data_IF_578271437208
#
_entry.id   IF_578271437208
#
_cell.length_a   1.000
_cell.length_b   1.000
_cell.length_c   1.000
_cell.angle_alpha   90.00
_cell.angle_beta   90.00
_cell.angle_gamma   90.00
#
_symmetry.space_group_name_H-M   'P 1'
#
loop_
_entity.id
_entity.type
_entity.pdbx_description
1 polymer ?
#
# COMPACT_ATOMS: atom_id res chain seq x y z
N UNK A 1 -11.63 11.70 2.57
CA UNK A 1 -10.71 11.66 1.22
C UNK A 1 -10.59 12.43 0.27
N UNK A 2 -12.31 12.87 -0.25
CA UNK A 2 -12.19 13.27 -1.28
C UNK A 2 -11.59 14.81 -1.41
N UNK A 3 -12.40 15.22 0.02
CA UNK A 3 -11.79 16.74 0.09
C UNK A 3 -10.57 17.33 -0.24
N UNK A 4 -9.30 16.17 0.30
CA UNK A 4 -8.40 16.03 -0.11
C UNK A 4 -7.78 16.15 -1.54
N UNK A 5 -8.44 15.21 -2.38
CA UNK A 5 -8.23 15.36 -3.83
C UNK A 5 -8.72 16.36 -4.64
N UNK A 6 -9.89 17.38 -4.63
CA UNK A 6 -10.25 18.32 -5.25
C UNK A 6 -8.72 19.29 -5.25
N UNK A 7 -7.85 18.99 -4.13
CA UNK A 7 -6.57 20.14 -4.76
C UNK A 7 -5.53 19.14 -4.76
N UNK A 8 -4.98 18.17 -5.54
CA UNK A 8 -4.36 17.03 -5.21
C UNK A 8 -4.13 16.93 -6.94
N UNK A 9 -2.87 16.72 -7.29
CA UNK A 9 -2.39 16.75 -8.69
C UNK A 9 -1.99 15.24 -8.94
N UNK A 10 -0.99 14.81 -8.01
CA UNK A 10 -0.55 13.25 -7.90
C UNK A 10 -1.30 12.80 -6.69
N UNK A 11 -2.17 11.32 -6.67
CA UNK A 11 -2.27 10.51 -5.57
C UNK A 11 -1.92 9.12 -5.82
N UNK A 12 -1.19 8.82 -4.96
CA UNK A 12 -1.37 7.60 -4.45
C UNK A 12 -2.73 6.55 -4.28
N UNK A 13 -2.57 5.21 -4.90
CA UNK A 13 -3.48 4.07 -4.38
C UNK A 13 -3.26 2.72 -3.98
N UNK A 14 -2.92 2.04 -3.18
CA UNK A 14 -2.56 0.81 -2.54
C UNK A 14 -3.69 0.18 -2.93
N UNK A 15 -3.60 -1.42 -3.11
CA UNK A 15 -4.44 -2.21 -3.51
C UNK A 15 -5.00 -2.88 -2.35
N UNK A 16 -6.82 -3.69 -2.00
CA UNK A 16 -7.17 -4.04 -1.23
C UNK A 16 -8.79 -3.94 -1.01
N UNK A 17 -9.25 -4.83 -0.28
CA UNK A 17 -10.66 -4.67 -0.25
C UNK A 17 -11.01 -3.19 0.89
N UNK A 18 -10.77 -2.66 1.77
CA UNK A 18 -11.02 -1.26 2.39
C UNK A 18 -11.06 -0.57 1.22
N UNK A 19 -9.78 -0.69 0.59
CA UNK A 19 -10.01 0.43 -0.45
C UNK A 19 -10.50 0.58 -1.41
N UNK A 20 -10.78 -0.47 -2.24
CA UNK A 20 -12.12 -0.81 -3.12
C UNK A 20 -13.22 0.13 -2.62
N UNK A 21 -13.76 -0.33 -0.91
CA UNK A 21 -14.91 0.16 -0.41
C UNK A 21 -15.21 1.82 -0.62
N UNK A 22 -13.63 2.69 -0.47
CA UNK A 22 -13.27 3.99 -0.38
C UNK A 22 -13.57 4.26 -1.65
N UNK A 23 -13.33 3.70 -3.10
CA UNK A 23 -13.14 4.07 -3.97
C UNK A 23 -14.50 3.86 -4.39
N UNK A 24 -15.43 3.06 -4.12
CA UNK A 24 -17.15 2.90 -4.14
C UNK A 24 -17.44 4.46 -3.94
N UNK A 25 -17.12 4.06 -2.93
CA UNK A 25 -17.62 5.38 -2.17
C UNK A 25 -17.44 6.89 -2.54
N UNK A 26 -16.75 7.01 -3.68
CA UNK A 26 -16.72 8.49 -4.15
C UNK A 26 -17.91 8.92 -4.63
N UNK A 27 -17.96 10.53 -4.14
CA UNK A 27 -19.24 10.85 -5.05
C UNK A 27 -18.61 11.03 -6.67
N UNK A 28 -19.77 11.89 -7.19
CA UNK A 28 -19.66 11.50 -8.68
C UNK A 28 -19.15 13.21 -9.05
N UNK A 29 -18.13 13.53 -8.89
CA UNK A 29 -17.24 14.60 -9.00
C UNK A 29 -16.34 14.19 -10.26
N UNK A 30 -15.85 15.68 -10.85
CA UNK A 30 -14.72 15.54 -12.09
C UNK A 30 -13.53 16.34 -11.95
N UNK A 31 -12.83 15.20 -11.77
CA UNK A 31 -11.36 16.17 -11.05
C UNK A 31 -10.33 15.99 -12.21
N UNK A 32 -10.57 16.30 -13.66
CA UNK A 32 -9.61 15.94 -14.66
C UNK A 32 -8.37 16.13 -14.41
N UNK A 33 -7.74 16.82 -13.23
CA UNK A 33 -6.14 17.75 -13.35
C UNK A 33 -5.81 16.28 -12.36
N UNK A 34 -6.38 15.71 -11.72
CA UNK A 34 -5.58 14.60 -11.11
C UNK A 34 -5.31 12.92 -11.47
N UNK A 35 -4.06 12.96 -10.95
CA UNK A 35 -3.93 11.49 -11.93
C UNK A 35 -3.63 10.61 -10.53
N UNK A 36 -4.38 9.53 -10.51
CA UNK A 36 -4.21 8.13 -9.72
C UNK A 36 -2.58 7.62 -10.29
N UNK A 37 -2.24 7.06 -9.04
CA UNK A 37 -0.68 6.00 -9.29
C UNK A 37 -1.00 5.12 -8.63
N UNK A 38 -0.86 3.76 -9.35
CA UNK A 38 -0.87 2.61 -8.50
C UNK A 38 0.44 2.93 -7.86
N UNK A 39 0.62 2.64 -6.42
CA UNK A 39 1.68 2.54 -5.75
C UNK A 39 2.84 0.93 -5.74
N UNK A 40 2.05 -0.10 -5.96
CA UNK A 40 2.54 -1.07 -5.73
C UNK A 40 2.39 -2.00 -7.13
N UNK A 41 3.16 -3.38 -7.81
CA UNK A 41 2.72 -4.09 -8.45
C UNK A 41 1.35 -5.02 -8.04
N UNK A 42 0.61 -5.48 -9.42
CA UNK A 42 0.11 -6.43 -8.96
C UNK A 42 0.04 -7.40 -8.13
N UNK A 43 -0.65 -8.07 -6.87
CA UNK A 43 -0.24 -8.96 -6.03
C UNK A 43 -0.89 -10.11 -6.96
N UNK A 44 -0.26 -11.38 -6.38
CA UNK A 44 0.23 -12.79 -7.21
C UNK A 44 -1.01 -13.44 -7.67
N UNK A 45 -2.73 -13.11 -6.68
CA UNK A 45 -3.61 -13.14 -6.38
C UNK A 45 -4.69 -12.27 -7.21
N UNK A 46 -3.88 -12.03 -8.54
CA UNK A 46 -4.77 -10.82 -8.92
C UNK A 46 -6.10 -11.71 -9.76
N UNK A 47 -6.14 -12.56 -9.66
CA UNK A 47 -7.50 -13.36 -10.73
C UNK A 47 -8.62 -13.21 -10.36
N UNK A 48 -8.65 -12.34 -9.55
CA UNK A 48 -10.04 -11.78 -8.74
C UNK A 48 -10.45 -10.65 -8.90
N UNK A 49 -9.33 -9.88 -9.60
CA UNK A 49 -9.63 -8.69 -10.14
C UNK A 49 -9.50 -7.99 -11.42
N UNK A 50 -10.70 -7.30 -11.62
CA UNK A 50 -10.43 -7.13 -13.56
C UNK A 50 -9.69 -5.77 -13.81
N UNK A 51 -10.05 -5.13 -12.37
CA UNK A 51 -9.14 -3.31 -13.22
C UNK A 51 -7.93 -2.93 -11.93
N UNK A 52 -6.89 -2.33 -11.96
CA UNK A 52 -6.39 -1.86 -10.72
C UNK A 52 -7.03 -0.76 -10.12
N UNK A 53 -6.62 -0.51 -8.65
CA UNK A 53 -7.97 0.13 -7.88
C UNK A 53 -7.32 2.14 -8.35
N UNK A 54 -6.34 2.17 -8.96
CA UNK A 54 -6.10 3.40 -9.75
C UNK A 54 -6.65 3.84 -10.56
N UNK A 55 -6.77 2.79 -11.42
CA UNK A 55 -7.96 3.00 -12.47
C UNK A 55 -9.38 3.23 -12.07
N UNK A 56 -9.96 2.10 -11.19
CA UNK A 56 -11.44 2.24 -10.72
C UNK A 56 -11.22 3.58 -10.48
N UNK A 57 -10.78 4.18 -9.39
CA UNK A 57 -10.38 5.44 -8.69
C UNK A 57 -10.63 6.87 -9.79
N UNK A 58 -9.81 6.56 -10.77
CA UNK A 58 -9.87 7.29 -12.06
C UNK A 58 -10.92 7.43 -12.71
N UNK A 59 -11.89 6.25 -12.88
CA UNK A 59 -13.02 5.82 -13.42
C UNK A 59 -14.16 6.95 -12.89
N UNK A 60 -14.43 6.48 -11.54
CA UNK A 60 -15.07 7.46 -10.69
C UNK A 60 -15.09 8.42 -10.32
N UNK A 61 -14.09 9.34 -10.76
CA UNK A 61 -13.80 11.06 -10.46
C UNK A 61 -13.57 11.38 -11.93
N UNK A 62 -13.50 11.08 -13.20
CA UNK A 62 -13.35 11.34 -14.42
C UNK A 62 -11.98 12.13 -14.52
N UNK A 63 -10.85 10.99 -13.41
CA UNK A 63 -9.60 11.64 -13.71
C UNK A 63 -8.89 10.92 -14.24
N UNK A 64 -7.57 10.95 -14.16
CA UNK A 64 -6.15 10.31 -15.44
C UNK A 64 -5.71 9.03 -14.22
N UNK A 65 -5.21 7.91 -14.60
CA UNK A 65 -4.82 6.61 -14.20
C UNK A 65 -3.15 6.70 -14.79
N UNK A 66 -2.30 5.94 -13.86
CA UNK A 66 -0.68 5.22 -14.20
C UNK A 66 -0.71 3.81 -13.28
N UNK A 67 -1.15 3.32 -14.26
CA UNK A 67 -0.94 1.59 -13.56
C UNK A 67 0.36 1.33 -13.60
N UNK A 68 1.01 0.56 -13.09
CA UNK A 68 2.35 -0.46 -13.18
C UNK A 68 2.01 -1.69 -13.18
N UNK A 69 2.99 -2.09 -14.23
CA UNK A 69 2.56 -3.01 -14.99
C UNK A 69 3.72 -4.33 -14.51
N UNK A 70 3.88 -4.38 -13.13
CA UNK A 70 4.76 -5.87 -12.59
C UNK A 70 3.77 -6.41 -11.26
N UNK A 71 4.78 -7.50 -10.58
CA UNK A 71 4.01 -7.98 -9.68
C UNK A 71 4.80 -7.06 -8.60
N UNK A 72 3.78 -7.74 -7.49
CA UNK A 72 4.29 -6.87 -5.95
C UNK A 72 5.67 -7.40 -5.66
N UNK A 73 6.04 -8.71 -5.76
CA UNK A 73 7.21 -9.04 -5.68
C UNK A 73 7.87 -9.76 -6.35
N UNK A 74 9.44 -9.31 -6.84
CA UNK A 74 10.43 -10.59 -7.62
C UNK A 74 11.27 -11.36 -6.34
N UNK A 75 11.36 -12.33 -6.61
CA UNK A 75 12.49 -13.09 -6.65
C UNK A 75 13.65 -12.92 -6.81
N UNK A 76 14.12 -12.11 -8.19
CA UNK A 76 15.43 -11.83 -8.06
C UNK A 76 15.48 -10.02 -8.01
N UNK A 77 16.19 -9.50 -7.49
CA UNK A 77 16.06 -8.02 -7.11
C UNK A 77 16.52 -7.51 -7.86
N UNK A 78 17.87 -8.28 -9.15
CA UNK A 78 17.98 -7.17 -10.27
C UNK A 78 17.31 -7.06 -11.55
N UNK A 79 16.04 -7.48 -11.04
CA UNK A 79 14.66 -7.43 -12.36
C UNK A 79 14.57 -5.87 -12.00
N UNK A 80 14.20 -5.02 -10.35
CA UNK A 80 13.61 -4.06 -10.08
C UNK A 80 14.74 -2.68 -10.93
N UNK A 81 15.91 -2.79 -10.71
CA UNK A 81 16.87 -2.15 -11.31
C UNK A 81 16.44 -1.53 -13.13
N UNK A 82 16.33 -2.68 -13.35
CA UNK A 82 16.36 -2.77 -15.30
C UNK A 82 15.13 -2.24 -15.38
N UNK A 83 14.01 -2.49 -14.84
CA UNK A 83 12.38 -2.03 -15.21
C UNK A 83 12.49 -0.68 -15.04
N UNK A 84 12.73 0.12 -13.92
CA UNK A 84 13.14 1.26 -13.52
C UNK A 84 13.51 2.27 -14.94
N UNK A 85 14.71 1.55 -15.64
CA UNK A 85 15.57 2.28 -16.92
C UNK A 85 14.21 2.32 -18.73
N UNK A 86 13.22 1.46 -18.18
CA UNK A 86 12.04 1.66 -19.08
C UNK A 86 11.55 3.14 -19.16
N UNK A 87 10.96 3.24 -20.16
CA UNK A 87 10.76 4.94 -20.17
C UNK A 87 9.45 4.87 -19.87
N UNK A 88 8.43 4.19 -19.65
CA UNK A 88 7.39 3.96 -18.96
C UNK A 88 7.06 4.08 -17.30
N UNK A 89 8.07 3.24 -16.77
CA UNK A 89 8.71 3.03 -15.51
C UNK A 89 9.12 4.00 -14.75
N UNK A 90 9.86 5.34 -15.53
CA UNK A 90 9.96 6.36 -15.74
C UNK A 90 9.30 7.56 -14.68
N UNK A 91 8.54 7.29 -16.07
CA UNK A 91 7.18 8.84 -15.61
C UNK A 91 6.36 8.19 -14.22
N UNK A 92 6.08 6.74 -14.61
CA UNK A 92 5.10 6.02 -12.82
C UNK A 92 6.49 6.72 -11.86
N UNK A 93 7.86 6.53 -11.95
CA UNK A 93 8.81 7.12 -10.52
C UNK A 93 8.40 8.34 -10.44
N UNK A 94 8.78 9.08 -11.48
CA UNK A 94 8.56 10.54 -11.59
C UNK A 94 7.61 11.07 -10.46
N UNK A 95 6.19 9.99 -11.00
CA UNK A 95 5.00 10.35 -10.01
C UNK A 95 5.17 10.10 -8.31
N UNK A 96 6.07 9.14 -8.68
CA UNK A 96 6.39 8.99 -6.87
C UNK A 96 7.07 9.71 -6.65
N UNK A 97 7.55 10.44 -6.87
CA UNK A 97 8.65 11.40 -6.12
C UNK A 97 7.73 12.83 -6.05
N UNK A 98 7.02 13.38 -6.49
CA UNK A 98 5.77 14.00 -6.92
C UNK A 98 4.54 13.65 -6.24
N UNK A 99 4.18 12.94 -5.05
CA UNK A 99 3.19 12.71 -5.15
C UNK A 99 2.84 13.38 -3.80
N UNK A 100 1.75 13.82 -3.52
CA UNK A 100 0.99 14.81 -2.74
C UNK A 100 0.25 14.15 -1.50
N UNK A 101 -0.68 13.28 -1.72
CA UNK A 101 -1.12 12.64 -1.22
C UNK A 101 -1.05 10.53 -1.77
N UNK A 102 -0.90 9.46 -0.18
CA UNK A 102 -1.46 8.39 -0.85
C UNK A 102 -2.50 8.29 0.38
N UNK A 103 -3.15 6.98 -0.20
CA UNK A 103 -4.48 6.48 0.88
C UNK A 103 -4.25 5.00 0.43
N UNK A 104 -4.09 4.10 1.65
CA UNK A 104 -3.49 2.73 1.95
C UNK A 104 -4.27 2.19 2.85
N UNK A 105 -4.97 0.72 2.94
CA UNK A 105 -4.82 0.11 4.01
C UNK A 105 -3.64 -0.66 4.90
N UNK A 106 -3.96 -1.64 5.45
CA UNK A 106 -2.81 -2.51 6.50
C UNK A 106 -3.80 -3.95 6.44
N UNK A 107 -2.70 -5.05 6.63
CA UNK A 107 -2.78 -5.83 6.62
C UNK A 107 -2.37 -6.87 7.81
N UNK A 108 -2.25 -7.83 7.88
CA UNK A 108 -1.84 -8.79 8.88
C UNK A 108 -0.76 -9.83 8.13
N UNK A 109 0.05 -10.71 8.54
CA UNK A 109 1.07 -11.32 7.98
C UNK A 109 -0.08 -12.58 7.42
N UNK A 110 -1.09 -13.23 8.07
CA UNK A 110 -1.54 -14.38 7.21
C UNK A 110 -2.60 -13.88 6.53
N UNK A 111 -2.84 -13.37 5.81
CA UNK A 111 -2.77 -12.86 4.21
C UNK A 111 -1.84 -13.56 3.23
N UNK A 112 -0.45 -13.17 4.11
CA UNK A 112 0.61 -14.08 3.28
C UNK A 112 0.70 -15.40 3.11
N UNK A 113 0.26 -15.63 4.42
CA UNK A 113 0.07 -17.11 5.50
C UNK A 113 -0.73 -18.17 4.22
N UNK A 114 -1.76 -17.62 4.51
CA UNK A 114 -3.09 -18.25 3.79
C UNK A 114 -3.14 -18.45 2.19
N UNK A 115 -2.24 -17.76 1.49
CA UNK A 115 -1.65 -17.82 0.10
C UNK A 115 -0.66 -18.66 -0.24
N UNK A 116 -1.24 -20.09 -0.09
CA UNK A 116 0.02 -21.26 -0.27
C UNK A 116 0.51 -20.99 -1.83
N UNK A 117 0.54 -20.37 -2.77
CA UNK A 117 1.37 -20.34 -4.03
C UNK A 117 2.77 -19.07 -3.45
N UNK A 118 2.14 -18.25 -2.85
CA UNK A 118 3.21 -16.92 -2.23
C UNK A 118 3.89 -17.40 -1.68
N UNK A 119 3.39 -18.41 -0.05
CA UNK A 119 4.22 -18.96 0.81
C UNK A 119 5.06 -20.22 0.50
N UNK A 120 4.63 -20.98 -0.85
CA UNK A 120 5.43 -21.85 -0.98
C UNK A 120 7.02 -21.74 -2.49
N UNK A 121 6.45 -20.16 -3.23
CA UNK A 121 7.22 -19.96 -4.00
C UNK A 121 8.04 -18.56 -3.75
N UNK A 122 7.75 -18.04 -3.16
CA UNK A 122 8.22 -16.73 -2.48
C UNK A 122 8.62 -16.43 -0.94
N UNK A 123 7.78 -17.21 -0.25
CA UNK A 123 8.09 -17.37 1.33
C UNK A 123 9.38 -17.34 1.14
N UNK A 124 9.95 -18.61 1.06
CA UNK A 124 11.68 -18.87 1.20
C UNK A 124 12.52 -18.37 0.91
N UNK A 125 12.44 -17.81 0.35
CA UNK A 125 12.90 -16.27 -0.24
C UNK A 125 13.00 -14.78 0.07
N UNK A 126 11.43 -14.15 0.07
CA UNK A 126 11.61 -13.14 0.99
C UNK A 126 11.46 -12.73 2.40
N UNK A 127 11.51 -13.80 3.30
CA UNK A 127 11.16 -13.93 4.97
C UNK A 127 12.40 -14.63 5.21
N UNK A 128 13.04 -15.36 4.57
CA UNK A 128 14.28 -16.01 4.76
C UNK A 128 14.88 -15.18 6.28
N UNK A 129 15.15 -14.64 6.25
CA UNK A 129 15.90 -13.28 7.09
C UNK A 129 14.94 -12.50 8.02
N UNK A 130 13.51 -12.57 7.94
CA UNK A 130 11.99 -12.28 8.93
C UNK A 130 12.25 -12.90 9.80
N UNK A 131 11.99 -12.61 11.13
CA UNK A 131 11.41 -13.09 12.06
C UNK A 131 9.75 -13.44 12.30
N UNK A 132 9.39 -14.60 11.88
CA UNK A 132 7.71 -14.44 10.99
C UNK A 132 6.79 -14.36 12.48
N UNK A 133 7.49 -14.66 13.54
CA UNK A 133 6.38 -14.55 14.60
C UNK A 133 6.47 -13.09 15.49
N UNK A 134 7.36 -12.41 14.80
CA UNK A 134 8.02 -10.72 15.40
C UNK A 134 6.98 -10.24 14.31
N UNK A 135 6.33 -10.50 13.36
CA UNK A 135 5.47 -9.40 12.33
C UNK A 135 4.06 -9.27 12.99
N UNK A 136 4.03 -8.13 13.09
CA UNK A 136 2.76 -7.14 14.06
C UNK A 136 2.02 -7.15 12.77
N UNK A 137 2.36 -6.48 11.48
CA UNK A 137 1.76 -6.10 10.34
C UNK A 137 2.11 -6.02 9.17
N UNK A 138 1.69 -5.64 8.08
CA UNK A 138 2.17 -5.55 7.19
C UNK A 138 1.71 -4.51 6.17
N UNK A 139 2.12 -3.33 5.65
CA UNK A 139 1.41 -2.18 4.74
C UNK A 139 2.22 -2.15 3.63
N UNK A 140 1.86 -1.95 2.80
CA UNK A 140 2.58 -1.89 1.11
C UNK A 140 3.29 -2.26 1.12
N UNK A 141 2.97 -3.98 1.51
CA UNK A 141 3.78 -5.18 0.80
C UNK A 141 5.15 -5.00 2.13
N UNK A 142 5.19 -4.36 2.82
CA UNK A 142 6.31 -4.25 3.52
C UNK A 142 5.86 -4.96 5.15
N UNK A 143 6.51 -5.87 5.87
CA UNK A 143 6.29 -5.93 7.39
C UNK A 143 7.09 -5.22 8.08
N UNK A 144 6.25 -5.16 9.45
CA UNK A 144 7.00 -4.30 10.20
C UNK A 144 6.48 -5.74 11.98
N UNK A 145 7.18 -4.88 13.00
CA UNK A 145 7.36 -5.25 14.08
C UNK A 145 6.56 -4.50 15.29
N UNK A 146 6.25 -4.80 16.54
CA UNK A 146 4.96 -4.13 16.68
C UNK A 146 5.32 -2.47 17.23
N UNK A 147 7.05 -2.49 17.26
CA UNK A 147 7.52 -1.61 17.81
C UNK A 147 7.47 -0.19 16.65
N UNK A 148 6.94 -1.21 15.47
CA UNK A 148 7.22 0.26 14.10
C UNK A 148 8.64 -0.27 13.06
N UNK A 149 9.13 -0.60 13.37
CA UNK A 149 10.23 -1.44 12.87
C UNK A 149 10.27 -2.05 11.71
N UNK A 150 10.70 -1.44 10.35
CA UNK A 150 10.70 -2.50 8.86
C UNK A 150 11.65 -3.35 9.04
N UNK A 151 11.32 -4.15 8.37
CA UNK A 151 12.40 -5.19 8.14
C UNK A 151 12.63 -4.89 6.60
N UNK A 152 13.90 -4.65 6.51
CA UNK A 152 14.54 -4.05 5.23
C UNK A 152 14.89 -5.02 4.00
N UNK A 153 15.33 -5.90 4.40
CA UNK A 153 15.47 -7.21 3.38
C UNK A 153 14.43 -7.62 2.68
N UNK A 154 12.93 -7.30 2.45
CA UNK A 154 12.42 -7.10 1.51
C UNK A 154 11.85 -6.11 1.01
N UNK A 155 12.64 -4.89 0.87
CA UNK A 155 12.44 -3.88 0.24
C UNK A 155 13.50 -4.01 -1.23
N UNK A 156 14.44 -4.24 -1.38
CA UNK A 156 15.00 -5.01 -3.09
C UNK A 156 13.99 -6.01 -3.58
N UNK A 157 12.87 -6.57 -3.09
CA UNK A 157 12.03 -7.34 -3.70
C UNK A 157 10.90 -6.74 -4.15
N UNK A 158 10.40 -5.23 -4.02
CA UNK A 158 8.98 -4.92 -4.21
C UNK A 158 9.35 -4.46 -5.12
N UNK A 159 8.25 -4.27 -6.03
CA UNK A 159 7.88 -3.77 -7.40
C UNK A 159 6.93 -2.53 -7.12
N UNK A 160 7.27 -1.02 -7.07
CA UNK A 160 6.56 0.02 -6.84
C UNK A 160 7.03 1.04 -6.02
N UNK A 161 6.14 1.75 -5.16
CA UNK A 161 6.77 3.24 -4.62
C UNK A 161 7.92 2.52 -3.81
N UNK A 162 9.01 3.98 -3.51
CA UNK A 162 10.16 3.08 -2.58
C UNK A 162 9.85 3.90 -1.02
N UNK A 163 9.98 3.19 -0.10
CA UNK A 163 9.88 4.02 1.37
C UNK A 163 10.36 5.25 1.51
N UNK A 164 11.39 5.69 0.58
CA UNK A 164 11.38 7.07 1.24
C UNK A 164 10.64 7.87 0.15
N UNK A 165 10.05 7.53 -1.01
CA UNK A 165 8.79 8.30 -1.46
C UNK A 165 7.57 8.69 -0.64
N UNK A 166 7.12 7.45 -0.39
CA UNK A 166 6.50 7.33 0.58
C UNK A 166 6.28 7.91 2.15
N UNK A 167 7.84 7.85 2.92
CA UNK A 167 8.01 9.04 3.62
C UNK A 167 7.90 10.44 3.40
N UNK A 168 8.42 10.69 2.14
CA UNK A 168 8.22 12.12 1.81
C UNK A 168 6.77 12.56 1.54
N UNK A 169 5.58 11.91 1.19
CA UNK A 169 4.53 12.00 0.65
C UNK A 169 3.89 12.75 1.97
N UNK A 170 3.12 14.07 1.85
CA UNK A 170 3.03 14.84 3.33
C UNK A 170 1.66 14.38 3.67
N UNK A 171 0.82 13.53 2.83
CA UNK A 171 -0.85 12.74 3.45
C UNK A 171 -0.67 11.59 2.96
N UNK A 172 -0.56 10.69 4.24
CA UNK A 172 -0.63 9.33 4.14
C UNK A 172 -1.78 8.82 4.89
N UNK A 173 -2.66 8.65 4.61
CA UNK A 173 -4.00 8.20 4.52
C UNK A 173 -3.88 6.49 4.73
N UNK A 174 -4.20 6.29 6.03
CA UNK A 174 -4.73 4.46 6.30
C UNK A 174 -5.82 4.28 6.41
N UNK A 175 -6.29 3.36 6.11
CA UNK A 175 -8.28 2.77 6.66
C UNK A 175 -8.21 1.79 7.04
N UNK A 176 -8.73 1.45 8.02
CA UNK A 176 -8.71 0.60 8.69
C UNK A 176 -9.61 0.21 9.33
N UNK A 177 -10.88 -1.19 8.56
CA UNK A 177 -11.60 -1.12 9.54
C UNK A 177 -12.45 -2.30 10.27
N UNK A 178 -11.21 -3.37 10.34
CA UNK A 178 -11.16 -4.93 10.93
C UNK A 178 -11.02 -4.69 12.14
N UNK A 179 -11.06 -4.64 13.15
CA UNK A 179 -11.00 -4.67 14.74
C UNK A 179 -9.79 -6.01 15.02
N UNK A 180 -9.63 -6.48 13.75
CA UNK A 180 -8.30 -8.12 14.23
C UNK A 180 -6.87 -7.06 14.31
N UNK A 181 -7.20 -6.34 13.22
CA UNK A 181 -5.92 -5.50 13.03
C UNK A 181 -5.19 -4.42 13.99
N UNK A 182 -5.73 -4.72 15.15
CA UNK A 182 -5.68 -3.19 16.04
C UNK A 182 -4.03 -3.84 16.37
N UNK A 183 -3.16 -4.63 16.65
CA UNK A 183 -1.93 -4.91 17.10
C UNK A 183 -1.09 -4.44 15.60
N UNK A 184 -1.73 -4.81 14.28
CA UNK A 184 -1.25 -4.44 12.79
C UNK A 184 -1.01 -2.86 12.94
N UNK A 185 -2.29 -2.31 13.71
CA UNK A 185 -2.54 -0.49 13.34
C UNK A 185 -1.45 0.10 14.62
N UNK A 186 -0.92 -0.42 15.65
CA UNK A 186 -0.52 -0.29 16.51
C UNK A 186 1.56 0.21 16.17
N UNK A 187 1.62 -1.29 15.30
CA UNK A 187 2.95 -1.00 14.90
C UNK A 187 2.85 -0.06 13.30
N UNK A 188 1.95 0.29 13.08
CA UNK A 188 2.19 1.21 11.69
C UNK A 188 2.00 2.17 12.48
N UNK A 189 1.11 2.94 13.15
CA UNK A 189 1.59 4.20 13.81
C UNK A 189 2.84 4.69 14.37
N UNK A 190 3.39 3.78 15.29
CA UNK A 190 4.50 3.40 15.80
C UNK A 190 5.68 3.92 14.73
N UNK A 191 5.71 3.21 13.92
CA UNK A 191 6.41 3.92 12.63
C UNK A 191 6.53 4.68 11.85
N UNK A 192 5.43 5.73 12.25
CA UNK A 192 5.54 7.07 11.69
C UNK A 192 5.18 7.37 10.02
N UNK A 193 5.08 6.05 9.49
CA UNK A 193 4.26 5.85 8.10
C UNK A 193 2.86 6.15 7.76
N UNK A 194 1.75 6.48 8.86
CA UNK A 194 0.80 6.88 8.59
C UNK A 194 0.11 8.63 9.42
N UNK A 195 -0.06 9.51 8.78
CA UNK A 195 -0.45 10.86 8.63
C UNK A 195 -1.55 11.19 9.02
N UNK A 196 -2.41 10.20 8.32
CA UNK A 196 -4.19 10.54 8.51
C UNK A 196 -4.77 8.99 8.95
N UNK A 197 -5.17 9.22 9.78
CA UNK A 197 -6.27 7.57 9.96
C UNK A 197 -7.72 7.86 10.01
N UNK A 198 -8.20 6.62 9.00
CA UNK A 198 -9.55 6.52 9.82
C UNK A 198 -9.68 5.02 10.03
N UNK A 199 -10.31 5.28 11.52
CA UNK A 199 -11.05 3.75 11.69
C UNK A 199 -12.35 4.22 12.63
N UNK A 200 -12.88 3.14 13.52
CA UNK A 200 -14.01 2.92 14.12
C UNK A 200 -13.60 2.94 15.16
N UNK A 201 -14.31 3.17 16.60
CA UNK A 201 -14.34 3.40 17.87
C UNK A 201 -14.03 2.16 18.29
N UNK A 202 -13.98 1.10 18.05
CA UNK A 202 -13.62 -0.42 18.49
C UNK A 202 -12.18 -0.93 17.96
N UNK A 203 -11.86 -0.22 17.25
CA UNK A 203 -10.27 -0.47 16.37
C UNK A 203 -9.63 0.55 17.74
N UNK A 204 -10.23 1.44 17.88
CA UNK A 204 -9.48 2.93 19.08
C UNK A 204 -9.09 2.61 20.13
N UNK A 205 -10.20 1.85 20.72
CA UNK A 205 -10.52 1.57 21.97
C UNK A 205 -9.61 0.46 21.94
N UNK A 206 -9.20 -0.84 20.82
CA UNK A 206 -8.28 -1.33 20.92
C UNK A 206 -6.84 -1.59 21.45
N UNK A 207 -6.65 -0.26 20.62
CA UNK A 207 -4.95 0.49 20.32
C UNK A 207 -4.92 0.81 21.46
N UNK A 208 -5.58 1.40 21.64
CA UNK A 208 -5.19 2.39 23.22
C UNK A 208 -5.38 1.57 24.58
N UNK A 209 -5.52 0.14 24.71
CA UNK A 209 -5.84 -0.63 25.71
C UNK A 209 -4.28 -1.81 25.10
N UNK A 210 -3.67 -1.71 24.31
CA UNK A 210 -2.34 -1.94 24.51
C UNK A 210 -1.52 -1.60 24.10
N UNK A 211 -1.28 0.25 24.40
CA UNK A 211 -0.84 1.39 24.79
C UNK A 211 -0.25 0.80 26.78
N UNK A 212 -0.75 0.49 26.84
CA UNK A 212 -1.22 0.23 29.00
C UNK A 212 -0.53 -0.96 29.07
#
# INVERSE_FOLDING_TARGET
>A
IENYLQNTKIAGVSWGSTMRGVINDFSEETLTKLHFVQLLGQPINANRRKKPLAQEAADSLHAHSLNLPAPLYTINPKIIPNLKTEPYFKIIENCYHDLELLFTGLGTFDAFRTNQFLLANYGPKLFKDIPQDKIAGMIMGRPYDIDGNFFPSIEKHICGISMEDIMKTPIRFCVVSNRFKSEALLGALRSGIITHLVINDAIAERVLQQED
#
